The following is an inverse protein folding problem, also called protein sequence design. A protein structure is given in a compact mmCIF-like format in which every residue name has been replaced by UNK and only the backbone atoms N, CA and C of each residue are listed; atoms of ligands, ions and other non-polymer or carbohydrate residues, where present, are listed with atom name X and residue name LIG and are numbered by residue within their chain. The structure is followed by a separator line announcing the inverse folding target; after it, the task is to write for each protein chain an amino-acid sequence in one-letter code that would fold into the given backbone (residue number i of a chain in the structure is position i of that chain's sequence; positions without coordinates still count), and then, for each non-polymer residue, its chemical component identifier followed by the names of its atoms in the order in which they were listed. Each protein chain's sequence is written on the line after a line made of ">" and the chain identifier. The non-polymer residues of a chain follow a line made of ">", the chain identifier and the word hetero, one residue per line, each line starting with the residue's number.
data_IF_731268757037
#
_entry.id   IF_731268757037
#
_cell.length_a   1.000
_cell.length_b   1.000
_cell.length_c   1.000
_cell.angle_alpha   90.00
_cell.angle_beta   90.00
_cell.angle_gamma   90.00
#
_symmetry.space_group_name_H-M   'P 1'
#
loop_
_entity.id
_entity.type
_entity.pdbx_description
1 polymer ?
#
# COMPACT_ATOMS: atom_id res chain seq x y z
N UNK A 1 14.87 -7.30 -30.87
CA UNK A 1 14.70 -6.59 -29.74
C UNK A 1 14.70 -7.73 -28.86
N UNK A 2 14.68 -8.03 -27.63
CA UNK A 2 14.53 -8.86 -26.66
C UNK A 2 13.08 -8.82 -26.11
N UNK A 3 12.06 -9.88 -25.61
CA UNK A 3 11.23 -9.99 -25.41
C UNK A 3 10.57 -10.60 -24.10
N UNK A 4 10.02 -10.18 -23.30
CA UNK A 4 9.35 -10.77 -22.15
C UNK A 4 7.96 -11.10 -21.42
N UNK A 5 7.92 -12.18 -20.91
CA UNK A 5 6.69 -12.31 -20.20
C UNK A 5 6.05 -11.27 -19.23
N UNK A 6 4.88 -11.17 -19.36
CA UNK A 6 3.90 -9.78 -18.65
C UNK A 6 2.80 -10.19 -18.47
N UNK A 7 2.23 -10.22 -17.28
CA UNK A 7 0.72 -9.91 -16.76
C UNK A 7 -0.33 -8.78 -17.14
N UNK A 8 -0.67 -9.09 -18.68
CA UNK A 8 -1.45 -7.79 -19.06
C UNK A 8 -3.03 -7.89 -19.03
N UNK A 9 -3.43 -6.33 -18.42
CA UNK A 9 -4.85 -6.38 -18.37
C UNK A 9 -5.46 -6.50 -19.92
N UNK A 10 -5.91 -7.44 -20.37
CA UNK A 10 -6.75 -7.12 -21.50
C UNK A 10 -8.63 -6.28 -21.98
N UNK A 11 -8.99 -6.57 -20.62
CA UNK A 11 -10.50 -6.40 -20.61
C UNK A 11 -11.08 -6.96 -18.99
N UNK A 12 -12.08 -6.32 -18.78
CA UNK A 12 -12.83 -6.68 -17.57
C UNK A 12 -13.19 -7.80 -17.09
N UNK A 13 -12.29 -8.52 -16.46
CA UNK A 13 -12.68 -10.00 -15.94
C UNK A 13 -11.46 -10.57 -16.26
N UNK A 14 -10.29 -10.35 -17.53
CA UNK A 14 -9.27 -10.90 -17.95
C UNK A 14 -7.75 -10.30 -18.00
N UNK A 15 -7.16 -10.69 -17.20
CA UNK A 15 -5.85 -10.60 -17.02
C UNK A 15 -5.03 -12.16 -17.65
N UNK A 16 -4.00 -11.74 -18.64
CA UNK A 16 -3.32 -13.47 -19.14
C UNK A 16 -1.64 -12.67 -19.45
N UNK A 17 -1.07 -14.10 -19.24
CA UNK A 17 0.48 -13.86 -19.89
C UNK A 17 0.33 -13.37 -21.30
N UNK A 18 1.71 -12.17 -21.52
CA UNK A 18 1.68 -12.21 -22.88
C UNK A 18 3.08 -11.51 -22.99
N UNK A 19 3.71 -11.81 -24.19
CA UNK A 19 5.16 -11.63 -23.93
C UNK A 19 5.10 -9.79 -24.96
N UNK A 20 5.42 -8.90 -24.48
CA UNK A 20 6.16 -7.77 -24.70
C UNK A 20 7.45 -7.27 -24.53
N UNK A 21 7.74 -6.74 -25.57
CA UNK A 21 9.31 -5.98 -25.37
C UNK A 21 9.61 -5.95 -23.87
N UNK A 22 11.37 -6.10 -23.97
CA UNK A 22 11.82 -5.25 -22.66
C UNK A 22 12.19 -4.08 -22.87
N UNK A 23 11.44 -2.85 -22.03
CA UNK A 23 11.63 -1.40 -22.21
C UNK A 23 12.85 -1.32 -22.14
N UNK A 24 13.50 -0.08 -23.40
CA UNK A 24 14.46 0.92 -23.27
C UNK A 24 14.79 1.61 -22.21
N UNK A 25 16.01 1.49 -21.61
CA UNK A 25 16.50 2.43 -20.61
C UNK A 25 16.94 3.96 -20.51
N UNK A 26 15.88 4.54 -20.28
CA UNK A 26 16.21 6.09 -19.95
C UNK A 26 17.49 6.81 -19.32
N UNK A 27 17.85 7.95 -19.23
CA UNK A 27 19.33 8.58 -18.59
C UNK A 27 18.96 7.95 -17.37
N UNK A 28 17.79 8.42 -16.75
CA UNK A 28 17.44 8.94 -15.32
C UNK A 28 16.83 7.66 -14.68
N UNK A 29 16.56 6.60 -15.65
CA UNK A 29 16.03 5.26 -15.27
C UNK A 29 16.69 4.24 -14.99
N UNK A 30 16.11 2.77 -14.52
CA UNK A 30 16.67 1.81 -14.23
C UNK A 30 15.67 0.55 -15.06
N UNK A 31 16.58 -0.55 -15.51
CA UNK A 31 15.89 -1.66 -15.51
C UNK A 31 15.55 -2.72 -14.38
N UNK A 32 14.66 -3.32 -14.29
CA UNK A 32 14.92 -4.27 -12.89
C UNK A 32 14.41 -5.42 -13.29
N UNK A 33 15.23 -6.54 -13.33
CA UNK A 33 14.81 -8.11 -13.48
C UNK A 33 14.22 -8.07 -12.09
N UNK A 34 12.83 -8.60 -11.91
CA UNK A 34 11.94 -8.95 -10.94
C UNK A 34 12.89 -10.23 -10.69
N UNK A 35 12.52 -10.62 -9.09
CA UNK A 35 12.83 -11.52 -8.70
C UNK A 35 11.67 -12.31 -7.39
N UNK A 36 10.88 -10.81 -7.48
CA UNK A 36 9.43 -11.15 -6.69
C UNK A 36 8.41 -10.33 -7.05
N UNK A 37 7.19 -9.99 -7.00
CA UNK A 37 6.51 -9.27 -7.32
C UNK A 37 4.81 -10.14 -5.89
N UNK A 38 3.64 -9.51 -6.21
CA UNK A 38 2.58 -9.62 -5.23
C UNK A 38 1.71 -9.43 -6.08
N UNK A 39 0.17 -9.64 -5.48
CA UNK A 39 -1.49 -9.29 -6.44
C UNK A 39 -1.38 -8.09 -5.24
N UNK A 40 -1.98 -7.48 -5.48
CA UNK A 40 -2.97 -6.37 -4.50
C UNK A 40 -4.56 -5.92 -4.46
N UNK A 41 -5.28 -5.54 -3.51
CA UNK A 41 -6.83 -5.47 -3.92
C UNK A 41 -7.06 -4.57 -4.84
N UNK A 42 -5.85 -3.38 -5.16
CA UNK A 42 -5.92 -2.73 -5.87
C UNK A 42 -5.73 -3.05 -7.64
N UNK A 43 -5.04 -4.37 -7.73
CA UNK A 43 -4.99 -5.04 -8.89
C UNK A 43 -6.08 -5.69 -9.72
N UNK A 44 -6.93 -6.14 -8.47
CA UNK A 44 -8.59 -6.96 -8.09
C UNK A 44 -9.65 -5.89 -8.76
N UNK A 45 -9.64 -4.49 -8.63
CA UNK A 45 -10.11 -3.43 -8.59
C UNK A 45 -10.19 -3.00 -10.32
N UNK A 46 -8.73 -3.36 -10.95
CA UNK A 46 -8.10 -3.16 -12.38
C UNK A 46 -8.97 -4.47 -12.79
N UNK A 47 -8.66 -5.61 -12.54
CA UNK A 47 -9.23 -7.10 -13.22
C UNK A 47 -11.08 -6.45 -13.46
N UNK A 48 -11.30 -6.09 -11.69
CA UNK A 48 -13.12 -5.78 -11.95
C UNK A 48 -13.79 -4.82 -13.40
N UNK A 49 -12.88 -3.51 -13.64
CA UNK A 49 -13.04 -2.75 -14.57
C UNK A 49 -13.59 -1.70 -13.63
N UNK A 50 -13.07 -1.38 -12.04
CA UNK A 50 -13.18 -0.25 -11.31
C UNK A 50 -12.38 0.94 -11.32
N UNK A 51 -11.03 0.55 -12.09
CA UNK A 51 -10.23 1.40 -12.16
C UNK A 51 -9.87 1.18 -13.52
N UNK A 52 -9.83 2.35 -14.80
CA UNK A 52 -9.97 2.14 -15.84
C UNK A 52 -8.86 2.18 -15.83
N UNK A 53 -7.71 0.92 -16.61
CA UNK A 53 -6.34 1.23 -17.51
C UNK A 53 -6.50 0.31 -18.74
N UNK A 54 -5.05 1.51 -19.31
CA UNK A 54 -5.25 1.01 -20.98
C UNK A 54 -5.44 -0.85 -21.31
N UNK A 55 -5.53 -1.25 -21.87
CA UNK A 55 -5.66 -2.21 -22.59
C UNK A 55 -4.77 -2.93 -23.15
N UNK A 56 -3.92 -3.96 -22.70
CA UNK A 56 -2.47 -4.20 -23.01
C UNK A 56 -1.47 -3.53 -22.20
N UNK A 57 -1.95 -3.05 -21.02
CA UNK A 57 -1.28 -2.70 -19.77
C UNK A 57 -0.56 -3.64 -19.09
N UNK A 58 0.44 -4.24 -18.31
CA UNK A 58 0.98 -4.66 -17.49
C UNK A 58 1.02 -4.08 -16.20
N UNK A 59 -0.29 -5.61 -15.31
CA UNK A 59 -0.33 -4.85 -13.98
C UNK A 59 0.87 -5.26 -12.85
N UNK A 60 0.16 -5.03 -11.56
CA UNK A 60 1.47 -5.04 -10.40
C UNK A 60 2.07 -3.63 -10.39
N UNK A 61 2.29 -3.11 -9.06
CA UNK A 61 2.65 -2.44 -8.56
C UNK A 61 4.10 -2.42 -7.00
N UNK A 62 4.06 -3.71 -6.88
CA UNK A 62 5.32 -3.82 -6.11
C UNK A 62 6.15 -4.61 -6.24
N UNK A 63 7.36 -4.64 -6.29
CA UNK A 63 8.59 -4.96 -7.26
C UNK A 63 9.55 -5.28 -6.12
N UNK A 64 10.21 -6.14 -5.79
CA UNK A 64 11.36 -6.79 -5.63
C UNK A 64 11.71 -7.35 -6.66
N UNK A 65 13.89 -7.02 -6.51
CA UNK A 65 14.44 -7.53 -8.12
C UNK A 65 15.66 -7.18 -8.52
N UNK A 66 16.33 -7.40 -9.14
CA UNK A 66 17.88 -7.08 -9.12
C UNK A 66 18.20 -6.10 -10.38
N UNK A 67 18.77 -5.22 -10.12
CA UNK A 67 19.36 -3.73 -11.16
C UNK A 67 19.78 -4.63 -12.57
N UNK A 68 19.18 -5.24 -13.70
CA UNK A 68 19.48 -5.45 -14.87
C UNK A 68 20.62 -4.83 -16.03
N UNK A 69 20.05 -2.85 -15.46
CA UNK A 69 20.80 -1.90 -16.23
C UNK A 69 20.29 -0.72 -15.64
N UNK A 70 21.36 0.27 -15.79
CA UNK A 70 21.39 1.76 -15.81
C UNK A 70 21.18 2.32 -16.47
N UNK A 71 20.51 3.37 -16.38
CA UNK A 71 21.01 4.87 -17.14
C UNK A 71 22.16 5.74 -16.67
N UNK A 72 22.36 6.51 -17.83
CA UNK A 72 23.45 6.94 -17.66
C UNK A 72 24.05 8.31 -16.62
N UNK A 73 22.87 8.51 -16.53
CA UNK A 73 22.82 9.41 -15.30
C UNK A 73 22.63 8.78 -13.82
N UNK A 74 21.92 7.77 -13.64
CA UNK A 74 21.98 7.12 -12.01
C UNK A 74 23.27 6.61 -11.89
N UNK A 75 23.37 7.19 -10.40
CA UNK A 75 24.67 7.31 -9.33
C UNK A 75 24.59 6.52 -8.37
N UNK A 76 25.34 5.69 -7.77
CA UNK A 76 25.42 4.81 -6.54
C UNK A 76 24.52 3.96 -6.79
N UNK A 77 24.68 3.39 -7.82
CA UNK A 77 24.06 1.97 -7.85
C UNK A 77 24.75 0.90 -8.95
N UNK A 78 24.77 0.20 -8.57
CA UNK A 78 25.71 -1.17 -9.93
C UNK A 78 24.40 -2.25 -10.07
N UNK A 79 24.75 -2.76 -11.57
CA UNK A 79 24.15 -3.84 -12.01
C UNK A 79 24.36 -4.64 -11.30
N UNK A 80 23.67 -5.91 -11.10
CA UNK A 80 23.23 -7.31 -10.37
C UNK A 80 22.76 -6.68 -8.62
N UNK A 81 22.88 -5.64 -8.55
CA UNK A 81 22.40 -4.62 -6.99
C UNK A 81 20.77 -5.53 -6.71
N UNK A 82 20.51 -5.77 -5.64
CA UNK A 82 19.32 -6.24 -5.01
C UNK A 82 18.36 -5.05 -4.61
N UNK A 83 17.32 -4.23 -5.00
CA UNK A 83 16.36 -3.08 -4.87
C UNK A 83 14.94 -3.24 -4.55
N UNK A 84 14.07 -3.00 -3.94
CA UNK A 84 13.08 -2.69 -4.44
C UNK A 84 12.70 -1.02 -4.64
N UNK A 85 11.56 -1.07 -5.49
CA UNK A 85 10.79 0.85 -5.59
C UNK A 85 9.54 0.82 -4.87
N UNK A 86 8.89 1.63 -4.68
CA UNK A 86 7.77 1.91 -4.19
C UNK A 86 6.86 1.89 -5.15
N UNK A 87 5.39 1.65 -5.16
CA UNK A 87 4.50 1.47 -5.75
C UNK A 87 3.94 2.74 -5.97
N UNK A 88 4.60 3.59 -5.11
CA UNK A 88 4.26 5.39 -5.85
C UNK A 88 5.90 5.72 -6.17
N UNK A 89 5.98 6.31 -7.67
CA UNK A 89 7.31 6.60 -8.04
C UNK A 89 7.18 7.91 -8.61
N UNK A 90 7.02 9.01 -8.22
CA UNK A 90 7.43 10.10 -8.42
C UNK A 90 8.63 11.09 -8.84
N UNK A 91 8.24 11.44 -9.78
CA UNK A 91 8.96 12.34 -9.93
C UNK A 91 9.70 13.26 -8.85
N UNK A 92 10.59 13.27 -7.91
CA UNK A 92 10.85 14.89 -6.74
C UNK A 92 11.29 15.83 -7.03
N UNK A 93 11.46 16.30 -8.53
CA UNK A 93 11.62 17.31 -9.18
C UNK A 93 10.14 17.92 -9.04
N UNK A 94 8.93 17.81 -8.89
CA UNK A 94 7.50 17.95 -8.77
C UNK A 94 7.17 19.31 -8.11
N UNK A 95 6.47 19.76 -8.20
CA UNK A 95 5.44 20.80 -7.10
C UNK A 95 5.26 20.49 -5.95
N UNK A 96 4.61 18.79 -6.22
CA UNK A 96 3.63 17.80 -5.99
C UNK A 96 4.44 17.70 -4.41
N UNK A 97 5.70 16.78 -5.00
CA UNK A 97 6.55 16.30 -4.38
C UNK A 97 7.32 17.17 -3.21
N UNK A 98 7.99 18.28 -3.95
CA UNK A 98 8.71 19.13 -2.96
C UNK A 98 8.12 19.49 -1.96
N UNK A 99 6.79 20.07 -2.25
CA UNK A 99 5.52 20.24 -0.80
C UNK A 99 5.04 18.89 0.07
N UNK A 100 5.79 17.49 0.00
CA UNK A 100 5.46 16.46 0.70
C UNK A 100 4.16 16.11 -0.04
N UNK A 101 3.92 16.01 -1.24
CA UNK A 101 2.39 14.74 -1.32
C UNK A 101 2.62 14.31 -2.94
N UNK A 102 4.29 13.27 -2.71
CA UNK A 102 4.68 12.91 -3.89
C UNK A 102 3.66 11.56 -4.65
N UNK A 103 2.42 11.55 -3.90
CA UNK A 103 1.81 10.46 -4.08
C UNK A 103 0.71 11.38 -5.26
N UNK A 104 0.64 12.48 -5.34
CA UNK A 104 -0.12 13.48 -5.98
C UNK A 104 0.90 13.68 -7.00
N UNK A 105 1.79 13.23 -7.47
CA UNK A 105 2.73 13.94 -8.26
C UNK A 105 2.01 13.55 -10.24
N UNK A 106 1.38 14.39 -10.59
CA UNK A 106 1.17 14.76 -11.77
C UNK A 106 2.29 14.98 -13.27
N UNK A 107 3.35 15.49 -12.56
CA UNK A 107 4.07 16.04 -13.53
C UNK A 107 4.43 15.37 -14.79
N UNK A 108 4.70 14.10 -15.09
CA UNK A 108 4.70 13.89 -16.57
C UNK A 108 3.68 13.50 -17.05
N UNK A 109 2.76 14.18 -16.86
CA UNK A 109 1.07 14.12 -17.84
C UNK A 109 1.17 15.59 -18.06
N UNK A 110 2.21 16.66 -18.03
CA UNK A 110 2.15 17.62 -18.39
C UNK A 110 3.13 17.64 -19.33
N UNK A 111 2.99 17.99 -21.15
CA UNK A 111 4.25 18.20 -21.72
C UNK A 111 5.21 18.67 -21.21
N UNK A 112 6.64 18.42 -21.43
CA UNK A 112 7.73 19.18 -20.90
C UNK A 112 8.07 20.25 -22.09
N UNK A 113 8.43 21.48 -21.21
CA UNK A 113 8.17 22.94 -21.52
C UNK A 113 7.13 23.76 -21.32
N UNK A 114 5.69 23.36 -20.61
CA UNK A 114 4.56 23.88 -20.42
C UNK A 114 5.41 24.11 -18.90
N UNK A 115 5.47 25.08 -18.50
CA UNK A 115 5.51 25.13 -16.47
C UNK A 115 5.47 24.39 -15.94
N UNK A 116 5.78 23.42 -15.66
CA UNK A 116 5.64 22.40 -14.54
C UNK A 116 4.52 22.54 -13.19
N UNK A 117 4.49 24.15 -13.09
CA UNK A 117 3.75 24.44 -11.81
C UNK A 117 2.52 23.91 -11.34
N UNK A 118 1.84 22.62 -12.32
CA UNK A 118 0.73 22.58 -12.05
C UNK A 118 1.09 20.31 -12.21
N UNK A 119 2.13 20.16 -11.30
CA UNK A 119 2.20 18.58 -11.17
C UNK A 119 1.50 17.92 -9.73
N UNK A 120 0.43 18.24 -9.62
CA UNK A 120 -0.78 17.97 -8.87
C UNK A 120 -1.79 17.31 -9.40
N UNK A 121 -1.90 16.12 -9.49
CA UNK A 121 -2.75 15.53 -9.88
C UNK A 121 -2.89 14.29 -9.39
N UNK A 122 -4.48 13.99 -8.65
CA UNK A 122 -4.87 12.92 -7.50
C UNK A 122 -4.36 11.76 -8.41
N UNK A 123 -3.63 11.02 -7.15
CA UNK A 123 -3.26 9.55 -7.53
C UNK A 123 -2.31 9.14 -8.50
N UNK A 124 -1.87 10.66 -9.53
CA UNK A 124 -0.78 9.98 -10.51
C UNK A 124 0.62 9.59 -10.03
N UNK A 125 1.17 10.00 -8.65
CA UNK A 125 2.10 9.37 -8.51
C UNK A 125 2.35 7.72 -8.14
N UNK A 126 1.05 7.23 -8.08
CA UNK A 126 1.04 5.52 -8.66
C UNK A 126 0.73 5.78 -9.96
N UNK A 127 1.90 4.89 -10.48
CA UNK A 127 2.45 4.99 -11.88
C UNK A 127 2.51 3.23 -12.28
N UNK A 128 3.22 2.64 -11.84
CA UNK A 128 2.90 0.84 -12.02
C UNK A 128 1.80 0.42 -11.97
N UNK A 129 1.46 -0.23 -13.38
CA UNK A 129 0.08 -1.01 -13.34
C UNK A 129 -0.98 0.20 -13.89
N UNK A 130 -0.93 1.25 -13.69
CA UNK A 130 -1.98 2.49 -13.74
C UNK A 130 -1.48 3.32 -15.10
N UNK A 131 -0.22 3.90 -14.99
CA UNK A 131 -0.04 4.65 -16.04
C UNK A 131 1.69 4.50 -17.11
N UNK A 132 1.76 3.53 -16.48
CA UNK A 132 3.31 2.53 -16.93
C UNK A 132 3.01 1.15 -17.09
N UNK A 133 3.59 0.37 -17.48
CA UNK A 133 3.60 -1.78 -17.48
C UNK A 133 4.23 -1.05 -15.69
N UNK A 134 3.72 -2.37 -15.50
CA UNK A 134 3.93 -2.86 -13.71
C UNK A 134 4.67 -3.83 -13.82
N UNK A 135 4.19 -4.44 -12.75
CA UNK A 135 5.44 -5.34 -12.02
C UNK A 135 5.13 -6.96 -11.99
N UNK A 136 4.05 -7.16 -12.85
CA UNK A 136 3.57 -8.54 -12.94
C UNK A 136 4.58 -9.22 -14.02
N UNK A 137 5.58 -8.59 -14.47
CA UNK A 137 6.25 -9.02 -15.50
C UNK A 137 7.79 -9.54 -14.99
N UNK A 138 8.51 -10.54 -16.12
CA UNK A 138 10.30 -10.50 -15.66
C UNK A 138 10.69 -9.40 -15.52
N UNK A 139 10.75 -8.36 -16.30
CA UNK A 139 11.64 -6.89 -16.59
C UNK A 139 10.17 -5.77 -15.99
N UNK A 140 10.65 -4.86 -14.94
CA UNK A 140 10.12 -3.46 -14.84
C UNK A 140 10.97 -2.28 -14.92
N UNK A 141 10.41 -1.08 -15.66
CA UNK A 141 11.25 -0.14 -15.94
C UNK A 141 11.22 0.98 -14.71
N UNK A 142 11.76 1.18 -13.81
CA UNK A 142 11.67 1.90 -13.09
C UNK A 142 11.96 4.01 -13.23
N UNK A 143 11.10 4.47 -13.49
CA UNK A 143 11.51 5.88 -13.47
C UNK A 143 12.13 6.53 -12.60
N UNK A 144 12.84 7.53 -12.85
CA UNK A 144 13.62 8.34 -12.21
C UNK A 144 14.52 7.59 -10.96
N UNK A 145 15.00 6.46 -11.14
CA UNK A 145 15.73 5.66 -10.40
C UNK A 145 16.51 5.93 -8.95
N UNK A 146 17.21 6.99 -9.06
CA UNK A 146 17.98 7.91 -8.26
C UNK A 146 16.88 8.03 -7.04
N UNK A 147 15.89 8.40 -6.85
CA UNK A 147 15.27 8.87 -6.16
C UNK A 147 13.97 7.62 -5.78
N UNK A 148 14.11 6.95 -6.37
CA UNK A 148 13.16 5.84 -6.27
C UNK A 148 13.43 4.11 -6.19
N UNK A 149 14.12 4.15 -6.34
CA UNK A 149 15.41 2.60 -5.58
C UNK A 149 15.90 2.80 -4.54
N UNK A 150 15.56 1.81 -3.89
CA UNK A 150 16.52 1.31 -2.71
C UNK A 150 16.91 -0.07 -2.54
N UNK A 151 18.11 0.07 -2.25
CA UNK A 151 18.90 -1.31 -1.48
C UNK A 151 18.67 -1.98 -1.02
N UNK A 152 18.17 -3.32 -1.32
CA UNK A 152 17.81 -3.89 0.25
C UNK A 152 19.04 -4.21 0.62
N UNK A 153 19.06 -4.34 2.29
CA UNK A 153 19.72 -4.59 2.94
C UNK A 153 20.32 -6.23 3.10
N UNK A 154 21.29 -6.38 3.59
CA UNK A 154 22.25 -7.44 3.22
C UNK A 154 21.54 -8.23 4.50
N UNK A 155 21.16 -9.69 4.11
CA UNK A 155 20.58 -10.74 5.02
C UNK A 155 18.98 -10.50 4.87
N UNK A 156 18.22 -9.88 4.29
CA UNK A 156 17.28 -9.48 4.17
C UNK A 156 16.57 -10.70 2.68
N UNK A 157 15.19 -10.91 3.15
CA UNK A 157 14.51 -11.97 1.68
C UNK A 157 14.34 -10.90 1.09
N UNK A 158 13.46 -11.27 -0.25
CA UNK A 158 13.08 -10.81 -1.10
C UNK A 158 11.15 -10.80 -0.57
N UNK A 159 10.80 -12.00 0.29
CA UNK A 159 9.63 -11.75 1.01
C UNK A 159 9.23 -11.47 2.26
N UNK A 160 10.61 -10.96 2.87
CA UNK A 160 10.79 -9.97 3.78
C UNK A 160 10.44 -8.62 3.55
N UNK A 161 10.78 -8.15 2.19
CA UNK A 161 10.90 -6.90 1.64
C UNK A 161 9.44 -6.42 0.98
N UNK A 162 9.13 -7.50 0.88
CA UNK A 162 7.84 -7.47 -0.54
C UNK A 162 7.04 -6.74 0.07
N UNK A 163 6.70 -6.74 0.78
CA UNK A 163 5.69 -5.97 1.48
C UNK A 163 5.82 -4.50 1.85
N UNK A 164 6.64 -3.68 1.83
CA UNK A 164 7.56 -2.16 1.85
C UNK A 164 6.76 -1.66 1.04
N UNK A 165 7.16 -1.83 -0.19
CA UNK A 165 6.62 -0.72 -1.85
C UNK A 165 5.28 -0.50 -1.15
N UNK A 166 4.13 -0.98 -0.90
CA UNK A 166 2.83 -0.47 -0.84
C UNK A 166 2.27 -0.74 0.42
N UNK A 167 1.94 -2.32 0.89
CA UNK A 167 1.29 -2.49 2.51
C UNK A 167 1.95 -2.07 3.22
N UNK A 168 3.16 -2.39 3.88
CA UNK A 168 3.54 -1.90 4.92
C UNK A 168 3.87 -0.09 4.70
N UNK A 169 4.02 0.59 3.82
CA UNK A 169 4.18 2.34 3.71
C UNK A 169 3.17 2.65 3.66
N UNK A 170 1.66 1.91 3.35
CA UNK A 170 0.30 2.32 3.46
C UNK A 170 0.03 2.49 4.50
N UNK A 171 0.21 0.96 5.51
CA UNK A 171 -0.51 0.90 6.75
C UNK A 171 0.59 1.99 7.94
N UNK A 172 1.29 2.13 7.62
CA UNK A 172 2.55 2.45 8.17
C UNK A 172 2.00 4.44 8.39
N UNK A 173 1.87 4.90 6.99
CA UNK A 173 1.41 6.52 6.89
C UNK A 173 0.40 6.70 7.07
N UNK A 174 -1.06 5.71 7.29
CA UNK A 174 -2.25 5.45 8.29
C UNK A 174 -1.89 5.79 9.87
N UNK A 175 -0.80 5.46 10.37
CA UNK A 175 -0.67 5.05 11.68
C UNK A 175 0.14 6.94 11.91
N UNK A 176 0.85 7.03 11.14
CA UNK A 176 1.85 8.30 11.54
C UNK A 176 0.45 9.71 10.88
N UNK A 177 -0.26 9.15 10.51
CA UNK A 177 -1.35 10.27 10.24
C UNK A 177 -2.11 10.10 11.24
N UNK A 178 -3.05 8.91 11.87
CA UNK A 178 -3.63 8.90 13.52
C UNK A 178 -3.04 10.12 14.21
N UNK A 179 -2.05 10.77 14.36
CA UNK A 179 -1.38 11.13 15.10
C UNK A 179 -1.19 10.45 16.68
N UNK A 180 -0.41 9.23 16.57
CA UNK A 180 -0.41 8.08 17.81
C UNK A 180 0.42 9.27 18.45
N UNK A 181 -0.37 8.96 19.99
CA UNK A 181 1.52 9.18 20.74
C UNK A 181 1.16 8.27 21.84
N UNK A 182 2.44 8.20 22.63
CA UNK A 182 2.61 7.17 23.80
C UNK A 182 1.70 7.32 24.77
N UNK A 183 0.81 6.25 24.95
CA UNK A 183 -0.48 5.60 25.89
C UNK A 183 -1.24 6.00 25.12
N UNK A 184 -1.48 6.27 24.05
CA UNK A 184 -2.90 6.02 23.07
C UNK A 184 -3.60 4.76 22.56
N UNK A 185 -4.99 5.03 23.10
CA UNK A 185 -5.77 3.67 22.56
C UNK A 185 -5.93 4.34 21.04
N UNK A 186 -5.97 3.15 19.96
CA UNK A 186 -6.20 3.31 18.55
C UNK A 186 -7.46 1.79 18.41
N UNK A 187 -8.28 2.33 17.32
CA UNK A 187 -8.61 1.29 16.49
C UNK A 187 -8.62 1.09 15.69
N UNK A 188 -8.25 -0.03 14.89
CA UNK A 188 -7.91 -0.21 13.10
C UNK A 188 -9.12 -1.21 12.40
N UNK A 189 -9.81 -0.75 11.92
CA UNK A 189 -11.13 -1.32 10.96
C UNK A 189 -10.41 -2.19 9.78
N UNK A 190 -11.24 -3.51 9.86
CA UNK A 190 -10.09 -3.97 8.82
C UNK A 190 -9.05 -4.58 9.32
N UNK A 191 -8.78 -5.59 8.67
CA UNK A 191 -7.40 -6.70 9.47
C UNK A 191 -7.13 -7.42 7.69
N UNK A 192 -6.84 -6.82 6.84
CA UNK A 192 -6.83 -6.75 5.45
C UNK A 192 -4.81 -6.72 5.97
N UNK A 193 -4.10 -7.24 4.98
CA UNK A 193 -2.82 -6.56 4.48
C UNK A 193 -2.02 -4.80 4.78
N UNK A 194 -2.97 -3.94 4.71
CA UNK A 194 -2.40 -2.64 4.78
C UNK A 194 -3.13 -2.69 6.66
N UNK A 195 -4.25 -3.03 7.08
CA UNK A 195 -4.93 -2.77 8.53
C UNK A 195 -3.98 -3.48 9.21
N UNK A 196 -3.14 -4.53 9.11
CA UNK A 196 -2.70 -5.31 9.89
C UNK A 196 -0.89 -4.33 9.88
N UNK A 197 -0.49 -4.16 9.34
CA UNK A 197 0.60 -3.61 8.82
C UNK A 197 0.45 -1.96 9.97
N UNK A 198 -1.18 -1.12 9.48
CA UNK A 198 -1.36 -0.36 10.18
C UNK A 198 -1.52 -0.34 11.97
N UNK A 199 -2.04 -1.71 12.30
CA UNK A 199 -1.62 -2.32 13.29
C UNK A 199 -0.44 -2.38 13.68
N UNK A 200 0.52 -2.68 13.62
CA UNK A 200 2.14 -2.88 13.66
C UNK A 200 2.39 -1.48 13.65
N UNK A 201 2.24 -0.64 12.91
CA UNK A 201 2.77 0.84 12.78
C UNK A 201 1.88 1.41 14.24
N UNK A 202 1.12 1.08 14.85
CA UNK A 202 0.79 1.98 15.51
C UNK A 202 1.25 1.70 16.94
N UNK A 203 1.45 0.39 17.36
CA UNK A 203 1.93 -0.26 18.13
C UNK A 203 3.67 0.44 18.20
N UNK A 204 4.53 0.27 16.94
CA UNK A 204 5.52 1.18 17.00
C UNK A 204 5.64 2.80 17.36
N UNK A 205 4.23 2.88 17.08
CA UNK A 205 4.54 4.89 17.79
C UNK A 205 3.94 4.66 18.93
N UNK A 206 3.91 3.54 20.06
CA UNK A 206 3.43 3.89 20.86
C UNK A 206 2.19 3.86 22.01
N UNK A 207 1.35 3.34 21.42
CA UNK A 207 0.17 3.39 21.32
C UNK A 207 -0.09 1.69 22.34
N UNK A 208 -0.46 2.26 23.53
CA UNK A 208 -0.56 1.25 24.55
C UNK A 208 -2.25 -0.13 24.61
N UNK A 209 -2.83 0.50 23.76
CA UNK A 209 -4.06 -0.19 23.25
C UNK A 209 -4.54 -0.05 22.15
N UNK A 210 -4.42 -1.26 21.28
CA UNK A 210 -4.76 -1.26 20.24
C UNK A 210 -6.36 -2.55 19.72
N UNK A 211 -6.92 -1.85 19.27
CA UNK A 211 -8.15 -1.96 19.35
C UNK A 211 -8.17 -2.99 17.39
N UNK A 212 -7.98 -4.39 17.27
CA UNK A 212 -8.31 -4.70 16.01
C UNK A 212 -9.56 -5.10 15.63
N UNK A 213 -10.02 -4.74 14.49
CA UNK A 213 -11.83 -5.04 14.17
C UNK A 213 -11.58 -5.61 12.99
N UNK A 214 -12.35 -6.76 12.51
CA UNK A 214 -12.27 -7.53 11.50
C UNK A 214 -13.45 -8.71 11.44
N UNK A 215 -13.89 -8.94 10.42
CA UNK A 215 -15.42 -10.28 10.37
C UNK A 215 -14.44 -11.36 10.25
N UNK A 216 -13.26 -11.85 10.38
CA UNK A 216 -12.10 -12.66 9.62
C UNK A 216 -11.71 -13.22 10.83
N UNK A 217 -12.07 -14.29 11.69
CA UNK A 217 -11.37 -14.88 12.52
C UNK A 217 -9.51 -14.77 13.13
N UNK A 218 -9.53 -15.54 11.63
CA UNK A 218 -8.02 -16.02 11.32
C UNK A 218 -7.44 -14.79 11.04
N UNK A 219 -7.74 -13.36 10.41
CA UNK A 219 -7.31 -12.38 10.25
C UNK A 219 -6.98 -11.26 11.79
N UNK A 220 -8.00 -11.32 12.87
CA UNK A 220 -7.76 -11.02 14.09
C UNK A 220 -6.84 -11.97 14.92
N UNK A 221 -6.55 -13.38 14.57
CA UNK A 221 -5.21 -13.61 15.20
C UNK A 221 -3.80 -13.44 15.09
N UNK A 222 -3.69 -13.16 13.46
CA UNK A 222 -2.59 -12.36 12.91
C UNK A 222 -2.69 -10.97 13.40
N UNK A 223 -3.57 -10.13 13.32
CA UNK A 223 -3.57 -8.63 14.02
C UNK A 223 -3.07 -8.93 15.59
N UNK A 224 -3.42 -10.13 16.74
CA UNK A 224 -2.81 -10.13 18.09
C UNK A 224 -1.13 -10.67 17.98
N UNK A 225 -0.86 -11.03 16.84
CA UNK A 225 0.86 -10.96 16.88
C UNK A 225 1.36 -9.93 15.77
N UNK A 226 0.54 -8.87 15.22
CA UNK A 226 0.89 -7.61 14.70
C UNK A 226 1.05 -6.44 16.17
N UNK A 227 0.26 -7.02 17.46
CA UNK A 227 0.32 -6.08 18.36
C UNK A 227 -0.66 -5.43 19.21
N UNK A 228 -1.82 -5.76 18.50
CA UNK A 228 -3.22 -5.78 18.67
C UNK A 228 -3.30 -6.56 20.10
N UNK A 229 -4.10 -5.62 21.04
CA UNK A 229 -4.04 -5.81 22.63
C UNK A 229 -5.65 -6.50 22.59
N UNK A 230 -6.63 -6.28 21.83
CA UNK A 230 -7.85 -6.42 22.12
C UNK A 230 -7.96 -7.07 20.19
N UNK A 231 -9.29 -7.90 20.09
CA UNK A 231 -9.52 -8.33 18.86
C UNK A 231 -11.19 -8.00 19.18
N UNK A 232 -11.86 -7.48 18.34
CA UNK A 232 -13.35 -7.26 17.80
C UNK A 232 -13.79 -8.25 16.32
N UNK A 233 -14.33 -9.19 16.52
CA UNK A 233 -15.15 -9.68 15.18
C UNK A 233 -16.94 -8.95 15.49
N UNK A 234 -16.65 -8.14 14.35
CA UNK A 234 -18.20 -7.32 13.84
C UNK A 234 -18.90 -7.87 13.71
N UNK A 235 -19.03 -9.33 13.34
CA UNK A 235 -20.09 -10.09 13.58
C UNK A 235 -21.21 -10.63 14.27
N UNK A 236 -20.00 -10.30 15.75
CA UNK A 236 -20.19 -11.17 16.92
C UNK A 236 -20.66 -10.22 18.11
N UNK A 237 -20.44 -8.86 17.83
CA UNK A 237 -20.17 -7.65 19.09
C UNK A 237 -20.81 -6.60 18.09
N UNK A 238 -21.16 -5.30 18.88
CA UNK A 238 -21.86 -4.14 18.29
C UNK A 238 -20.28 -3.32 18.35
N UNK A 239 -19.81 -2.81 17.21
CA UNK A 239 -18.05 -2.42 17.84
C UNK A 239 -18.01 -0.84 18.73
N UNK A 240 -19.03 -0.44 18.47
CA UNK A 240 -19.13 0.73 18.80
C UNK A 240 -19.27 0.78 20.43
N UNK A 241 -20.09 -0.13 20.79
CA UNK A 241 -20.46 -0.19 22.19
C UNK A 241 -19.55 -0.93 23.19
N UNK A 242 -18.50 -1.81 22.41
CA UNK A 242 -17.52 -2.57 23.16
C UNK A 242 -16.37 -1.78 22.89
N UNK A 243 -15.91 -1.17 22.01
CA UNK A 243 -15.48 0.23 21.84
C UNK A 243 -15.12 1.14 22.81
N UNK A 244 -16.56 1.55 23.18
CA UNK A 244 -17.00 2.71 24.23
C UNK A 244 -16.76 2.51 25.61
N UNK A 245 -17.31 0.77 25.51
CA UNK A 245 -16.98 0.23 26.82
C UNK A 245 -15.63 -0.16 27.26
N UNK A 246 -14.44 -0.33 26.39
CA UNK A 246 -13.33 -0.45 26.93
C UNK A 246 -12.26 0.98 27.22
N UNK A 247 -13.26 2.20 26.56
CA UNK A 247 -12.22 3.69 26.79
C UNK A 247 -12.91 4.19 27.99
N UNK A 248 -14.68 3.45 28.60
CA UNK A 248 -14.93 3.96 29.31
C UNK A 248 -15.94 5.39 29.65
N UNK A 249 -16.47 4.68 28.41
CA UNK A 249 -17.22 5.70 27.40
C UNK A 249 -16.45 6.99 26.46
N UNK A 250 -15.05 6.95 26.55
CA UNK A 250 -14.74 8.37 26.35
C UNK A 250 -14.25 8.13 25.05
N UNK A 251 -14.32 7.12 24.21
CA UNK A 251 -14.06 6.66 23.07
C UNK A 251 -12.45 6.70 22.55
N UNK A 252 -11.45 6.32 21.90
CA UNK A 252 -10.58 6.05 21.73
C UNK A 252 -9.86 7.47 20.85
N UNK A 253 -8.16 7.42 21.06
CA UNK A 253 -7.63 8.84 21.09
C UNK A 253 -7.59 8.62 19.20
N UNK A 254 -7.55 7.70 18.52
CA UNK A 254 -7.44 7.68 17.01
C UNK A 254 -8.37 5.87 16.37
N UNK A 255 -8.47 6.22 15.28
CA UNK A 255 -8.84 5.29 14.77
C UNK A 255 -8.55 5.03 12.86
N UNK A 256 -8.00 4.22 12.59
CA UNK A 256 -7.66 3.80 11.41
C UNK A 256 -8.50 2.84 10.76
N UNK A 257 -8.74 3.60 9.25
CA UNK A 257 -9.83 2.80 8.40
C UNK A 257 -9.13 2.26 7.32
N UNK A 258 -8.86 1.24 7.02
CA UNK A 258 -8.02 0.44 5.92
C UNK A 258 -8.87 -0.39 4.90
N UNK A 259 -10.55 -0.33 4.58
CA UNK A 259 -11.05 -0.79 3.89
C UNK A 259 -11.40 0.00 2.87
N UNK A 260 -12.31 1.34 3.19
CA UNK A 260 -12.97 2.22 2.07
C UNK A 260 -14.37 1.77 1.67
N UNK A 261 -14.61 1.68 2.75
CA UNK A 261 -16.78 1.79 2.85
C UNK A 261 -17.72 2.34 3.64
N UNK A 262 -18.24 2.91 3.48
CA UNK A 262 -19.44 4.02 4.16
C UNK A 262 -19.52 3.36 5.32
N UNK A 263 -19.74 2.20 5.49
CA UNK A 263 -19.76 1.63 6.94
C UNK A 263 -19.06 1.52 8.13
N UNK A 264 -17.89 1.38 7.20
CA UNK A 264 -16.69 1.06 8.42
C UNK A 264 -15.73 2.73 8.46
N UNK A 265 -16.21 3.69 7.59
CA UNK A 265 -15.87 4.72 8.01
C UNK A 265 -16.57 5.30 8.61
N UNK A 266 -17.90 5.42 8.67
CA UNK A 266 -18.58 5.83 9.93
C UNK A 266 -18.31 5.46 11.34
N UNK A 267 -18.20 4.01 11.22
CA UNK A 267 -18.07 3.51 12.41
C UNK A 267 -16.63 4.13 13.22
N UNK A 268 -15.34 4.46 12.11
CA UNK A 268 -14.09 4.64 12.47
C UNK A 268 -14.66 6.59 12.85
N UNK A 269 -15.23 6.45 12.48
CA UNK A 269 -15.94 8.18 13.12
C UNK A 269 -16.79 8.34 14.63
N UNK A 270 -17.43 7.07 14.72
CA UNK A 270 -18.18 6.75 15.85
C UNK A 270 -17.24 6.76 17.33
N UNK A 271 -16.35 5.74 16.85
CA UNK A 271 -15.58 5.44 17.97
C UNK A 271 -14.50 6.08 18.61
N UNK A 272 -14.11 7.44 17.78
CA UNK A 272 -13.32 8.33 18.54
C UNK A 272 -13.48 9.68 19.58
N UNK A 273 -12.91 9.86 20.56
CA UNK A 273 -13.46 10.53 21.60
C UNK A 273 -13.46 12.14 20.85
N UNK A 274 -14.41 13.13 21.41
CA UNK A 274 -13.61 14.88 20.74
C UNK A 274 -12.61 14.73 21.04
N UNK A 275 -12.38 15.72 19.91
CA UNK A 275 -10.79 16.17 19.33
C UNK A 275 -10.26 14.90 18.81
N UNK A 276 -10.34 13.75 18.81
CA UNK A 276 -9.59 12.67 17.95
C UNK A 276 -10.00 12.78 16.31
N UNK A 277 -8.60 11.73 16.12
CA UNK A 277 -8.00 11.71 14.57
C UNK A 277 -8.95 10.15 14.30
N UNK A 278 -9.39 10.65 12.71
CA UNK A 278 -9.62 9.80 11.66
C UNK A 278 -8.43 9.84 10.78
N UNK A 279 -7.53 8.03 10.50
CA UNK A 279 -6.87 8.39 9.85
C UNK A 279 -7.62 7.06 8.68
N UNK A 280 -7.66 7.82 7.25
CA UNK A 280 -8.68 6.60 6.38
C UNK A 280 -7.55 6.43 5.49
N UNK A 281 -7.41 5.38 5.01
CA UNK A 281 -6.30 4.66 3.75
C UNK A 281 -7.16 3.84 2.80
N UNK A 282 -8.74 3.66 2.96
CA UNK A 282 -9.52 2.94 2.26
C UNK A 282 -9.60 3.75 0.77
N UNK A 283 -10.06 2.76 0.20
CA UNK A 283 -10.22 3.25 -1.60
C UNK A 283 -11.61 2.97 -1.35
N UNK A 284 -12.42 4.22 -1.73
CA UNK A 284 -13.64 4.30 -1.82
C UNK A 284 -14.09 4.54 -3.29
N UNK A 285 -15.28 3.50 -3.96
CA UNK A 285 -15.54 3.44 -4.66
C UNK A 285 -16.96 3.89 -5.07
N UNK A 286 -17.79 4.88 -4.08
CA UNK A 286 -18.82 5.22 -3.82
C UNK A 286 -18.55 6.64 -2.84
N UNK A 287 -19.46 8.14 -3.10
CA UNK A 287 -19.27 8.99 -1.99
C UNK A 287 -19.38 8.69 -0.75
N UNK A 288 -18.47 9.40 0.05
CA UNK A 288 -18.65 9.07 1.27
C UNK A 288 -19.29 10.11 1.91
N UNK A 289 -20.57 10.03 3.20
CA UNK A 289 -20.71 10.42 3.66
C UNK A 289 -20.76 10.88 5.12
N UNK A 290 -20.68 12.31 5.75
CA UNK A 290 -19.99 12.05 6.97
C UNK A 290 -21.57 12.40 7.33
N UNK A 291 -22.00 11.47 8.15
CA UNK A 291 -23.45 11.62 9.13
C UNK A 291 -23.24 12.32 10.39
N UNK A 292 -24.35 13.35 10.87
CA UNK A 292 -23.86 14.22 11.46
C UNK A 292 -24.04 13.59 12.83
N UNK A 293 -24.81 12.33 13.53
CA UNK A 293 -24.76 11.70 14.49
C UNK A 293 -22.89 11.02 14.94
N UNK A 294 -22.09 11.42 13.80
CA UNK A 294 -21.17 11.41 14.44
C UNK A 294 -20.27 12.18 14.79
N UNK A 295 -20.66 13.20 14.53
CA UNK A 295 -20.29 14.62 15.02
C UNK A 295 -20.57 15.54 16.25
N UNK A 296 -21.08 15.41 17.13
CA UNK A 296 -21.95 15.76 17.89
C UNK A 296 -22.02 17.49 18.09
N UNK A 297 -22.24 18.02 19.05
CA UNK A 297 -22.23 19.75 18.81
C UNK A 297 -21.07 19.85 18.69
N UNK A 298 -20.65 21.08 17.90
CA UNK A 298 -19.29 21.62 17.86
C UNK A 298 -18.72 20.71 16.64
N UNK A 299 -19.08 19.44 16.19
CA UNK A 299 -18.91 18.47 14.89
C UNK A 299 -17.24 17.79 15.86
N UNK A 300 -17.42 18.00 17.37
CA UNK A 300 -16.12 17.08 17.87
C UNK A 300 -15.01 17.30 17.92
N UNK A 301 -14.72 18.50 17.23
CA UNK A 301 -13.04 18.79 16.74
C UNK A 301 -12.28 17.90 16.04
N UNK A 302 -13.26 17.19 15.70
CA UNK A 302 -12.22 16.09 15.47
C UNK A 302 -11.29 16.43 13.98
N UNK A 303 -10.14 15.21 13.68
CA UNK A 303 -9.50 15.71 12.87
C UNK A 303 -9.42 14.42 11.22
N UNK A 304 -9.86 14.71 10.06
CA UNK A 304 -9.46 13.59 9.27
C UNK A 304 -8.54 13.99 8.08
N UNK A 305 -7.65 12.72 8.60
CA UNK A 305 -6.72 12.87 7.66
C UNK A 305 -6.60 10.80 6.51
N UNK A 306 -6.51 11.86 5.44
CA UNK A 306 -6.66 10.73 4.54
C UNK A 306 -4.57 10.87 3.49
N UNK A 307 -4.41 9.58 3.35
CA UNK A 307 -3.22 9.53 2.14
C UNK A 307 -3.17 8.43 1.14
N UNK A 308 -2.77 8.73 0.36
CA UNK A 308 -2.11 7.78 -0.75
C UNK A 308 -0.88 7.16 -0.74
N UNK A 309 -0.40 5.53 -0.48
CA UNK A 309 1.05 5.20 0.18
C UNK A 309 2.13 6.40 -0.60
N UNK A 310 2.67 6.52 0.42
CA UNK A 310 4.39 7.38 0.33
C UNK A 310 5.18 6.45 -0.23
N UNK A 311 5.85 7.37 -1.50
CA UNK A 311 6.93 6.46 -2.24
C UNK A 311 8.31 7.27 -1.59
N UNK A 312 9.01 6.51 -2.75
CA UNK A 312 10.84 7.04 -2.59
C UNK A 312 11.51 6.18 -2.12
N UNK A 313 13.07 6.36 -1.99
CA UNK A 313 14.27 5.90 -2.21
C UNK A 313 13.96 5.69 -0.17
N UNK A 314 14.58 7.14 0.41
CA UNK A 314 14.37 7.50 1.94
C UNK A 314 13.05 6.45 2.40
N UNK A 315 11.96 6.18 1.99
CA UNK A 315 10.36 5.47 2.62
C UNK A 315 10.99 4.09 2.91
N UNK A 316 11.08 3.58 0.94
CA UNK A 316 11.54 1.89 1.54
C UNK A 316 12.62 1.66 2.28
N UNK A 317 14.05 2.87 2.21
CA UNK A 317 14.86 2.63 2.97
C UNK A 317 14.48 2.16 4.79
N UNK A 318 13.74 3.37 5.10
CA UNK A 318 13.26 3.37 6.56
C UNK A 318 12.28 1.97 6.99
N UNK A 319 11.16 1.69 6.17
CA UNK A 319 10.44 0.43 5.99
C UNK A 319 11.49 -1.00 6.55
N UNK A 320 12.35 -0.71 5.58
CA UNK A 320 13.27 -2.41 5.32
C UNK A 320 14.19 -1.84 7.12
N UNK A 321 14.62 -1.43 7.75
CA UNK A 321 15.39 -0.88 8.89
C UNK A 321 14.57 -1.03 10.25
N UNK A 322 13.01 -0.95 10.03
CA UNK A 322 12.13 -1.54 10.80
C UNK A 322 12.30 -3.35 11.15
N UNK A 323 12.24 -3.92 9.68
CA UNK A 323 12.10 -5.28 9.63
C UNK A 323 14.01 -5.89 9.93
N UNK A 324 15.05 -4.75 9.52
CA UNK A 324 16.22 -5.67 9.67
C UNK A 324 16.27 -5.55 11.24
N UNK A 325 15.55 -4.56 11.68
CA UNK A 325 16.01 -4.23 13.41
C UNK A 325 15.13 -5.36 14.06
N UNK A 326 14.43 -6.05 13.48
CA UNK A 326 13.72 -7.12 14.29
C UNK A 326 12.68 -6.85 14.48
N UNK A 327 12.24 -5.82 14.49
CA UNK A 327 11.07 -4.78 15.01
C UNK A 327 9.63 -5.39 14.71
N UNK A 328 9.55 -6.23 13.12
CA UNK A 328 8.34 -6.60 12.83
C UNK A 328 8.93 -7.66 11.42
N UNK A 329 8.21 -8.87 12.15
CA UNK A 329 8.27 -9.72 10.43
C UNK A 329 7.02 -9.71 9.72
N UNK A 330 7.44 -8.90 8.98
CA UNK A 330 5.93 -9.14 7.29
C UNK A 330 5.90 -10.36 6.55
N UNK A 331 6.89 -11.15 6.70
CA UNK A 331 6.54 -12.68 6.12
C UNK A 331 5.82 -13.55 6.27
N UNK A 332 4.97 -13.34 7.54
CA UNK A 332 4.34 -13.92 8.03
C UNK A 332 2.67 -13.66 7.07
N UNK A 333 2.64 -12.78 5.94
CA UNK A 333 1.68 -11.94 5.72
C UNK A 333 1.81 -12.68 4.28
N UNK A 334 3.29 -13.01 3.71
CA UNK A 334 3.51 -14.16 2.31
C UNK A 334 2.91 -15.64 2.89
N UNK A 335 1.06 -15.61 2.35
CA UNK A 335 0.95 -17.20 2.80
C UNK A 335 0.55 -18.01 1.26
N UNK A 336 0.98 -17.64 0.59
CA UNK A 336 1.12 -18.33 -0.93
C UNK A 336 2.17 -18.27 -1.61
N UNK A 337 2.80 -18.95 -2.87
CA UNK A 337 3.81 -18.44 -3.68
C UNK A 337 3.29 -19.29 -5.14
N UNK A 338 3.23 -18.34 -6.55
CA UNK A 338 3.27 -18.88 -7.74
C UNK A 338 4.19 -18.39 -8.62
N UNK A 339 4.39 -19.30 -9.39
CA UNK A 339 4.90 -18.79 -10.71
C UNK A 339 3.96 -17.61 -11.44
N UNK A 340 4.84 -16.89 -12.48
CA UNK A 340 3.69 -16.00 -13.10
C UNK A 340 3.26 -16.09 -14.36
N UNK A 341 3.97 -17.62 -14.69
CA UNK A 341 2.71 -18.31 -15.21
C UNK A 341 1.46 -18.82 -14.85
N UNK A 342 1.51 -18.76 -13.28
CA UNK A 342 0.10 -19.45 -12.94
C UNK A 342 -0.82 -17.78 -12.53
N UNK A 343 -0.53 -16.77 -13.12
CA UNK A 343 -1.21 -15.50 -12.52
C UNK A 343 -2.58 -15.82 -12.69
N UNK A 344 -3.37 -15.87 -13.67
CA UNK A 344 -4.85 -16.06 -13.53
C UNK A 344 -5.28 -17.02 -12.10
N UNK A 345 -4.73 -18.04 -11.77
CA UNK A 345 -5.15 -19.16 -10.71
C UNK A 345 -4.82 -17.74 -9.23
N UNK A 346 -3.65 -17.34 -9.54
CA UNK A 346 -3.61 -16.29 -8.31
C UNK A 346 -4.80 -15.10 -8.17
N UNK A 347 -4.83 -14.87 -9.02
CA UNK A 347 -5.82 -13.75 -9.16
C UNK A 347 -7.15 -14.70 -8.83
N UNK A 348 -7.63 -15.63 -8.79
CA UNK A 348 -8.70 -16.14 -8.44
C UNK A 348 -8.93 -16.70 -7.09
N UNK A 349 -7.34 -17.43 -6.43
CA UNK A 349 -7.11 -17.59 -5.25
C UNK A 349 -7.60 -15.99 -4.27
N UNK A 350 -6.88 -15.32 -4.89
CA UNK A 350 -6.83 -14.01 -4.43
C UNK A 350 -8.10 -13.19 -3.98
N UNK A 351 -8.68 -12.98 -4.86
CA UNK A 351 -9.85 -12.62 -5.27
C UNK A 351 -11.06 -12.75 -4.82
N UNK A 352 -11.14 -14.22 -4.67
CA UNK A 352 -12.30 -14.92 -3.69
C UNK A 352 -12.00 -15.29 -2.27
N UNK A 353 -10.38 -14.78 -1.60
CA UNK A 353 -10.31 -14.72 -0.47
C UNK A 353 -10.08 -16.00 -0.02
N UNK A 354 -9.78 -17.18 -0.84
CA UNK A 354 -9.79 -18.29 -0.44
C UNK A 354 -8.50 -18.97 0.67
N UNK A 355 -8.31 -19.91 1.15
CA UNK A 355 -7.66 -20.78 1.27
C UNK A 355 -6.72 -19.95 2.37
N UNK A 356 -7.05 -19.05 3.21
CA UNK A 356 -6.40 -18.17 3.78
C UNK A 356 -5.60 -16.83 3.53
N UNK A 357 -5.75 -16.82 2.06
CA UNK A 357 -4.92 -15.86 1.30
C UNK A 357 -5.05 -14.85 2.32
N UNK A 358 -3.72 -13.97 2.59
CA UNK A 358 -3.35 -12.51 2.96
C UNK A 358 -2.33 -11.91 1.37
N UNK A 359 -1.23 -12.66 1.04
CA UNK A 359 -0.52 -11.89 0.04
C UNK A 359 -0.16 -13.20 -0.59
N UNK A 360 -0.04 -13.02 -2.25
CA UNK A 360 0.72 -14.18 -3.01
C UNK A 360 1.73 -13.71 -3.79
N UNK A 361 2.95 -14.45 -3.27
CA UNK A 361 4.57 -13.84 -4.15
C UNK A 361 4.74 -14.66 -5.07
N UNK A 362 4.60 -13.92 -5.99
CA UNK A 362 4.63 -13.94 -7.35
C UNK A 362 6.25 -14.12 -8.33
N UNK A 363 6.54 -15.17 -8.43
CA UNK A 363 8.02 -15.34 -8.94
C UNK A 363 8.12 -15.70 -10.57
N UNK A 364 8.85 -14.73 -11.01
CA UNK A 364 8.44 -14.35 -12.66
C UNK A 364 9.50 -15.79 -13.35
#
# INVERSE_FOLDING_TARGET
>A
MAMMKAAAFLEKGRIEIVEKLIPDVGPNDALIRITTTTICGTDVHILKGEYPVEKGLTVGHEPVGVIEKLGSAVQGYQEGQRVIAGAICPNFNSYAAQDGYPSQDGSYLVPRGLCGCHGYKATAGWRFGNLIDGTQAEYVLVPDAQANLAPIPDGLTDEQVLMCPDIMSTGFVGAENANIKIGDTVVVFAQGPIGLCATAGARLLGATTIIAVDGNDHRLDIAKKMGADVTLNFRNVDVISEVMKLTGGKGADSSIEALGTQATFEQAMKVIKPGGTLSSLGVYSEDVKIPLSAFAAGLGDHTIRTALCPGGKERMRRLMNVIQSNRLDLGVLVTHQRKLDDIVEAYDLFANQRDGVLKIAIKP
#
